data_IF_088257788333
#
_entry.id   IF_088257788333
#
_cell.length_a   1.000
_cell.length_b   1.000
_cell.length_c   1.000
_cell.angle_alpha   90.00
_cell.angle_beta   90.00
_cell.angle_gamma   90.00
#
_symmetry.space_group_name_H-M   'P 1'
#
loop_
_entity.id
_entity.type
_entity.pdbx_description
1 polymer ?
#
# COMPACT_ATOMS: atom_id res chain seq x y z
N UNK A 1 44.35 -22.11 -1.11
CA UNK A 1 43.30 -21.89 -2.48
C UNK A 1 42.31 -21.16 -2.07
N UNK A 2 41.92 -20.46 -2.78
CA UNK A 2 40.08 -19.51 -2.82
C UNK A 2 39.39 -20.74 -3.04
N UNK A 3 38.22 -20.28 -2.47
CA UNK A 3 36.94 -21.60 -2.61
C UNK A 3 36.08 -20.82 -3.49
N UNK A 4 36.15 -21.45 -5.16
CA UNK A 4 35.51 -21.01 -5.77
C UNK A 4 33.97 -21.60 -6.02
N UNK A 5 33.70 -22.69 -5.48
CA UNK A 5 32.60 -23.24 -5.20
C UNK A 5 31.45 -22.55 -5.41
N UNK A 6 30.46 -22.46 -6.29
CA UNK A 6 29.25 -21.74 -6.03
C UNK A 6 29.07 -20.81 -6.80
N UNK A 7 30.06 -19.68 -7.16
CA UNK A 7 30.36 -18.52 -8.13
C UNK A 7 30.13 -19.07 -9.19
N UNK A 8 29.61 -18.16 -10.21
CA UNK A 8 29.17 -18.80 -11.62
C UNK A 8 30.44 -17.79 -12.49
N UNK A 9 30.43 -19.05 -13.37
CA UNK A 9 31.16 -18.68 -14.62
C UNK A 9 30.65 -17.50 -15.99
N UNK A 10 31.56 -16.18 -16.38
CA UNK A 10 30.89 -15.13 -17.28
C UNK A 10 30.44 -15.48 -18.53
N UNK A 11 31.04 -16.81 -18.65
CA UNK A 11 30.72 -17.35 -20.71
C UNK A 11 29.29 -18.02 -20.24
N UNK A 12 29.41 -19.05 -19.36
CA UNK A 12 27.92 -20.31 -19.46
C UNK A 12 27.13 -19.96 -18.28
N UNK A 13 27.55 -19.49 -17.55
CA UNK A 13 26.31 -18.43 -16.81
C UNK A 13 26.09 -19.35 -15.46
N UNK A 14 26.74 -20.73 -15.84
CA UNK A 14 26.46 -21.82 -14.42
C UNK A 14 27.29 -22.10 -13.35
N UNK A 15 26.93 -22.42 -12.28
CA UNK A 15 27.74 -22.41 -11.30
C UNK A 15 28.81 -23.06 -11.27
N UNK A 16 29.50 -23.16 -10.69
CA UNK A 16 30.49 -24.31 -10.07
C UNK A 16 30.81 -25.21 -9.17
N UNK A 17 30.87 -26.67 -9.46
CA UNK A 17 30.89 -27.51 -8.69
C UNK A 17 32.41 -28.40 -8.02
N UNK A 18 32.13 -28.34 -7.18
CA UNK A 18 33.58 -28.99 -6.61
C UNK A 18 33.97 -30.18 -7.17
N UNK A 19 33.71 -30.54 -8.34
CA UNK A 19 34.48 -31.48 -9.56
C UNK A 19 34.42 -30.77 -10.36
N UNK A 20 34.55 -29.39 -10.78
CA UNK A 20 34.47 -28.61 -11.87
C UNK A 20 35.93 -28.17 -12.37
N UNK A 21 36.31 -28.42 -13.33
CA UNK A 21 38.00 -28.00 -13.82
C UNK A 21 37.78 -25.83 -13.94
N UNK A 22 38.41 -25.94 -12.77
CA UNK A 22 38.37 -23.83 -13.24
C UNK A 22 39.82 -23.69 -13.37
N UNK A 23 39.85 -23.01 -14.31
CA UNK A 23 41.13 -21.54 -14.70
C UNK A 23 40.20 -20.24 -14.39
N UNK A 24 41.19 -19.32 -13.61
CA UNK A 24 41.46 -18.37 -13.12
C UNK A 24 42.27 -17.01 -14.21
N UNK A 25 42.10 -15.94 -14.62
CA UNK A 25 42.54 -15.46 -15.34
C UNK A 25 43.93 -14.89 -14.11
N UNK A 26 45.18 -15.20 -14.78
CA UNK A 26 46.44 -14.22 -13.89
C UNK A 26 46.39 -12.63 -13.44
N UNK A 27 45.26 -11.84 -14.11
CA UNK A 27 45.32 -10.42 -14.22
C UNK A 27 44.60 -9.99 -13.44
N UNK A 28 42.93 -10.37 -12.92
CA UNK A 28 42.13 -10.17 -12.21
C UNK A 28 41.58 -11.01 -11.72
N UNK A 29 42.11 -12.48 -11.48
CA UNK A 29 41.52 -13.60 -10.22
C UNK A 29 39.85 -13.74 -10.97
N UNK A 30 39.15 -13.52 -12.36
CA UNK A 30 38.18 -14.43 -12.80
C UNK A 30 38.23 -15.95 -12.88
N UNK A 31 37.11 -16.64 -12.37
CA UNK A 31 37.51 -18.01 -12.53
C UNK A 31 36.45 -18.09 -13.32
N UNK A 32 37.23 -19.27 -14.63
CA UNK A 32 36.47 -20.20 -15.48
C UNK A 32 36.13 -21.44 -15.65
N UNK A 33 35.35 -22.12 -15.78
CA UNK A 33 35.62 -23.29 -16.58
C UNK A 33 36.25 -23.86 -17.97
N UNK A 34 37.42 -24.65 -17.30
CA UNK A 34 38.50 -25.20 -18.43
C UNK A 34 38.19 -24.87 -19.77
N UNK A 35 36.63 -25.52 -20.16
CA UNK A 35 35.98 -25.84 -21.45
C UNK A 35 35.49 -24.23 -22.22
N UNK A 36 34.63 -23.38 -20.98
CA UNK A 36 34.89 -22.03 -21.13
C UNK A 36 35.73 -21.01 -21.76
N UNK A 37 36.75 -21.49 -21.07
CA UNK A 37 38.25 -20.47 -21.09
C UNK A 37 39.00 -20.54 -22.88
N UNK A 38 38.83 -21.70 -23.09
CA UNK A 38 39.35 -22.73 -24.48
C UNK A 38 38.23 -22.33 -25.61
N UNK A 39 37.13 -21.72 -25.50
CA UNK A 39 35.65 -21.23 -26.47
C UNK A 39 36.35 -19.77 -26.76
N UNK A 40 36.60 -19.01 -25.45
CA UNK A 40 36.83 -17.53 -25.34
C UNK A 40 38.64 -16.80 -25.28
N UNK A 41 39.36 -17.91 -25.11
CA UNK A 41 40.64 -17.81 -25.35
C UNK A 41 41.13 -16.54 -24.30
N UNK A 42 40.39 -15.40 -24.06
CA UNK A 42 40.65 -14.08 -23.71
C UNK A 42 39.82 -14.28 -22.01
N UNK A 43 40.64 -13.38 -21.37
CA UNK A 43 39.53 -12.84 -20.41
C UNK A 43 38.34 -11.68 -20.46
N UNK A 44 37.15 -12.31 -20.31
CA UNK A 44 35.97 -10.65 -20.51
C UNK A 44 35.97 -9.75 -19.80
N UNK A 45 36.78 -9.88 -18.93
CA UNK A 45 37.25 -8.63 -18.24
C UNK A 45 38.23 -7.57 -18.47
N UNK A 46 39.02 -8.04 -20.04
CA UNK A 46 40.27 -7.82 -20.50
C UNK A 46 40.73 -6.64 -20.79
N UNK A 47 39.44 -5.56 -20.93
CA UNK A 47 39.40 -3.53 -20.85
C UNK A 47 39.60 -3.35 -19.85
N UNK A 48 38.98 -3.90 -18.83
CA UNK A 48 39.36 -3.42 -17.20
C UNK A 48 40.57 -3.73 -16.34
N UNK A 49 41.33 -4.67 -17.23
CA UNK A 49 42.62 -4.71 -16.50
C UNK A 49 43.18 -3.32 -16.58
N UNK A 50 43.53 -2.73 -17.41
CA UNK A 50 44.20 -1.55 -17.46
C UNK A 50 43.60 -0.49 -16.18
N UNK A 51 42.51 -0.63 -15.79
CA UNK A 51 41.66 -0.23 -14.93
C UNK A 51 41.86 -0.90 -13.44
N UNK A 52 42.93 -1.97 -12.98
CA UNK A 52 43.07 -1.88 -11.83
C UNK A 52 41.80 -3.24 -11.40
N UNK A 53 40.73 -4.09 -12.10
CA UNK A 53 39.67 -4.49 -12.13
C UNK A 53 40.48 -6.03 -11.28
N UNK A 54 39.31 -6.36 -10.32
CA UNK A 54 39.94 -7.91 -9.54
C UNK A 54 38.32 -8.05 -9.30
N UNK A 55 38.13 -9.49 -9.54
CA UNK A 55 37.35 -10.10 -9.29
C UNK A 55 36.83 -10.15 -7.96
N UNK A 56 35.61 -10.31 -7.37
CA UNK A 56 34.98 -10.83 -6.30
C UNK A 56 34.43 -11.87 -6.24
N UNK A 57 34.10 -12.98 -5.89
CA UNK A 57 33.13 -13.72 -5.18
C UNK A 57 31.77 -13.64 -5.65
N UNK A 58 30.96 -14.36 -6.11
CA UNK A 58 29.28 -13.89 -5.86
C UNK A 58 28.96 -14.69 -4.88
N UNK A 59 29.57 -15.52 -4.35
CA UNK A 59 29.20 -15.33 -3.19
C UNK A 59 29.58 -14.96 -1.97
N UNK A 60 30.03 -13.59 -2.05
CA UNK A 60 30.21 -12.61 -1.80
C UNK A 60 28.43 -11.79 -1.62
N UNK A 61 27.40 -12.37 -1.23
CA UNK A 61 26.41 -11.82 -0.51
C UNK A 61 27.12 -10.87 -0.18
N UNK A 62 26.58 -9.34 -0.28
CA UNK A 62 27.26 -8.60 0.24
C UNK A 62 27.14 -8.08 1.82
N UNK A 63 28.19 -8.64 2.34
CA UNK A 63 28.47 -8.70 3.76
C UNK A 63 29.49 -7.16 3.26
N UNK A 64 28.74 -6.41 3.21
CA UNK A 64 28.67 -4.61 4.16
C UNK A 64 29.00 -5.20 5.11
N UNK A 65 29.83 -5.22 6.27
CA UNK A 65 29.69 -5.10 7.44
C UNK A 65 28.13 -3.88 8.42
N UNK A 66 28.42 -3.02 6.93
CA UNK A 66 27.22 -2.04 7.60
C UNK A 66 26.27 -1.85 6.64
N UNK A 67 25.35 -3.37 6.22
CA UNK A 67 23.94 -3.18 6.12
C UNK A 67 22.80 -3.62 7.57
N UNK A 68 22.03 -2.74 8.37
CA UNK A 68 21.07 -2.90 8.31
C UNK A 68 19.77 -3.72 8.14
N UNK A 69 19.50 -4.64 8.50
CA UNK A 69 18.33 -5.54 8.06
C UNK A 69 17.42 -4.81 8.80
N UNK A 70 16.32 -4.71 7.76
CA UNK A 70 14.91 -3.96 8.42
C UNK A 70 14.00 -5.08 9.21
N UNK A 71 14.07 -5.18 10.60
CA UNK A 71 13.06 -5.85 11.42
C UNK A 71 11.41 -5.91 11.00
N UNK A 72 10.78 -4.93 9.85
CA UNK A 72 9.65 -5.08 9.82
C UNK A 72 9.13 -5.71 8.51
N UNK A 73 10.32 -5.40 7.44
CA UNK A 73 10.29 -5.99 6.30
C UNK A 73 11.44 -6.70 5.56
N UNK A 74 12.25 -6.57 6.00
CA UNK A 74 13.82 -7.90 5.95
C UNK A 74 14.44 -7.30 4.95
N UNK A 75 14.12 -5.89 4.17
CA UNK A 75 14.75 -5.08 3.41
C UNK A 75 15.87 -5.00 3.84
N UNK A 76 17.39 -4.61 3.27
CA UNK A 76 18.56 -4.59 3.35
C UNK A 76 18.98 -2.79 3.19
N UNK A 77 19.31 -1.99 4.20
CA UNK A 77 19.72 -0.31 4.24
C UNK A 77 21.07 -0.37 4.28
N UNK A 78 21.62 0.56 4.30
CA UNK A 78 23.11 1.02 4.60
C UNK A 78 22.64 1.47 5.74
N UNK A 79 24.17 1.23 6.42
CA UNK A 79 24.72 2.05 7.58
C UNK A 79 23.88 3.45 7.97
N UNK A 80 23.32 3.94 8.75
CA UNK A 80 23.27 5.43 9.05
C UNK A 80 21.99 5.67 8.33
N UNK A 81 21.53 4.72 7.57
CA UNK A 81 19.83 5.33 7.33
C UNK A 81 18.63 5.10 8.42
N UNK A 82 18.37 6.46 8.37
CA UNK A 82 17.29 6.58 9.82
C UNK A 82 16.02 6.01 9.67
N UNK A 83 15.33 5.56 8.25
CA UNK A 83 14.12 5.03 7.91
C UNK A 83 14.60 3.85 6.87
N UNK A 84 14.09 2.42 7.17
CA UNK A 84 13.95 1.65 5.77
C UNK A 84 13.70 2.05 4.60
N UNK A 85 14.34 2.01 3.28
CA UNK A 85 13.55 2.46 1.88
C UNK A 85 12.83 1.96 1.50
N UNK A 86 12.54 0.81 2.17
CA UNK A 86 11.37 -0.44 1.34
C UNK A 86 10.00 0.27 1.99
N UNK A 87 10.38 0.21 3.31
CA UNK A 87 8.91 0.13 4.10
C UNK A 87 8.42 1.41 4.93
N UNK A 88 9.62 1.96 5.17
CA UNK A 88 9.45 3.68 5.76
C UNK A 88 9.87 3.60 7.13
N UNK A 89 9.56 2.31 7.81
CA UNK A 89 10.28 1.73 9.46
C UNK A 89 11.40 2.82 9.72
N UNK A 90 11.47 3.26 11.18
CA UNK A 90 12.53 3.68 11.15
C UNK A 90 13.38 2.29 11.91
N UNK A 91 14.73 2.37 11.83
CA UNK A 91 16.04 1.51 11.52
C UNK A 91 16.50 1.80 12.91
N UNK A 92 16.62 0.77 14.05
CA UNK A 92 17.26 0.60 15.30
C UNK A 92 18.53 1.27 15.49
N UNK A 93 19.51 1.12 14.39
CA UNK A 93 21.11 1.03 14.69
C UNK A 93 21.68 2.86 14.55
N UNK A 94 20.26 3.46 13.81
CA UNK A 94 20.80 4.93 13.86
C UNK A 94 20.94 5.33 15.13
N UNK A 95 22.15 6.39 15.02
CA UNK A 95 22.39 6.73 16.53
C UNK A 95 21.43 7.42 17.03
N UNK A 96 20.71 8.51 16.93
CA UNK A 96 19.25 9.34 16.67
C UNK A 96 18.30 8.17 17.04
N UNK A 97 18.21 7.33 16.94
CA UNK A 97 17.14 5.92 17.03
C UNK A 97 17.86 5.35 18.35
N UNK A 98 19.13 5.02 18.52
CA UNK A 98 19.56 4.65 19.76
C UNK A 98 19.16 5.26 20.51
N UNK A 99 19.90 6.63 20.90
CA UNK A 99 19.39 7.57 21.90
C UNK A 99 18.06 7.45 22.20
N UNK A 100 17.00 7.57 21.21
CA UNK A 100 15.35 7.60 21.15
C UNK A 100 15.63 6.51 22.24
N UNK A 101 15.51 4.94 21.63
CA UNK A 101 15.47 3.81 22.37
C UNK A 101 15.92 3.56 23.50
N UNK A 102 16.47 3.82 24.16
CA UNK A 102 17.48 4.17 25.42
C UNK A 102 17.09 5.08 26.66
N UNK A 103 16.86 6.00 25.99
CA UNK A 103 15.58 6.97 26.47
C UNK A 103 14.15 6.39 26.90
N UNK A 104 13.78 5.58 25.61
CA UNK A 104 12.25 4.90 25.21
C UNK A 104 12.43 3.85 25.28
N UNK A 105 12.45 2.40 26.22
CA UNK A 105 12.69 0.96 26.01
C UNK A 105 11.80 0.63 25.76
N UNK A 106 11.50 -0.13 24.69
CA UNK A 106 10.45 -1.06 23.56
C UNK A 106 10.16 -1.85 24.74
N UNK A 107 8.83 -2.17 25.23
CA UNK A 107 8.43 -3.29 25.41
C UNK A 107 7.94 -4.42 24.59
N UNK A 108 8.80 -6.02 24.56
CA UNK A 108 8.91 -6.63 23.79
C UNK A 108 7.18 -7.19 23.07
N UNK A 109 7.42 -6.41 21.84
CA UNK A 109 6.18 -7.27 20.63
C UNK A 109 6.22 -6.76 19.26
N UNK A 110 6.61 -7.54 18.43
CA UNK A 110 6.01 -7.18 17.25
C UNK A 110 5.06 -6.67 16.71
N UNK A 111 4.32 -5.19 17.41
CA UNK A 111 3.01 -5.01 17.45
C UNK A 111 3.38 -3.08 16.27
N UNK A 112 2.30 -2.86 15.90
CA UNK A 112 2.43 -2.04 15.15
C UNK A 112 2.43 -0.88 15.81
N UNK A 113 3.48 0.18 14.85
CA UNK A 113 4.48 1.27 15.80
C UNK A 113 3.23 2.33 16.59
N UNK A 114 2.07 1.83 16.68
CA UNK A 114 0.48 2.96 17.56
C UNK A 114 0.79 2.01 18.88
N UNK A 115 1.01 0.37 18.99
CA UNK A 115 0.74 -0.28 20.05
C UNK A 115 1.34 -0.23 21.75
N UNK A 116 2.66 0.96 21.08
CA UNK A 116 3.62 1.02 21.84
C UNK A 116 2.61 1.57 23.51
N UNK A 117 2.67 0.96 24.64
CA UNK A 117 2.27 1.30 25.42
C UNK A 117 3.26 1.99 26.59
N UNK A 118 4.36 2.57 26.58
CA UNK A 118 5.26 3.19 26.71
C UNK A 118 4.92 4.97 27.12
N UNK A 119 3.77 5.32 27.14
CA UNK A 119 3.26 6.61 26.95
C UNK A 119 2.78 6.62 28.61
N UNK A 120 3.75 7.43 29.63
CA UNK A 120 3.55 7.75 30.92
C UNK A 120 2.86 8.99 30.63
N UNK A 121 2.13 8.84 30.91
CA UNK A 121 0.54 10.08 31.43
C UNK A 121 0.87 10.69 32.59
N UNK A 122 2.31 11.57 33.00
CA UNK A 122 2.50 12.12 34.29
C UNK A 122 4.29 13.05 34.10
N UNK A 123 4.65 12.27 33.38
CA UNK A 123 6.37 13.24 33.24
C UNK A 123 6.66 14.03 31.84
N UNK A 124 6.10 14.97 32.26
CA UNK A 124 6.99 15.80 31.30
C UNK A 124 8.33 16.43 31.78
N UNK A 125 9.22 15.67 30.77
CA UNK A 125 10.79 15.89 30.96
C UNK A 125 11.30 17.53 31.25
N UNK A 126 11.55 17.95 32.59
CA UNK A 126 12.48 19.09 32.44
C UNK A 126 13.43 19.52 31.92
N UNK A 127 13.34 19.95 30.89
CA UNK A 127 13.90 21.00 29.90
C UNK A 127 14.00 22.34 30.33
N UNK A 128 15.36 22.73 30.77
CA UNK A 128 15.85 24.18 31.62
C UNK A 128 15.16 25.52 31.17
N UNK A 129 14.27 25.64 32.53
CA UNK A 129 13.66 26.88 32.44
C UNK A 129 14.36 28.47 32.40
N UNK A 130 13.75 28.66 31.09
CA UNK A 130 14.63 30.00 30.83
C UNK A 130 13.47 31.03 31.45
N UNK A 131 13.80 31.92 32.34
CA UNK A 131 12.74 32.78 33.51
C UNK A 131 11.49 33.71 32.30
N UNK A 132 10.44 33.77 33.24
CA UNK A 132 9.34 33.65 32.98
C UNK A 132 9.11 35.10 32.67
N UNK A 133 8.28 35.62 31.79
CA UNK A 133 8.06 37.17 32.13
C UNK A 133 5.76 36.87 31.96
N UNK A 134 5.67 36.67 32.91
CA UNK A 134 4.11 36.73 32.83
C UNK A 134 3.17 37.45 32.02
N UNK A 135 2.68 37.54 30.95
CA UNK A 135 0.78 37.51 30.89
C UNK A 135 0.67 36.95 29.58
N UNK A 136 -0.52 36.15 29.62
CA UNK A 136 -1.49 35.89 28.92
C UNK A 136 -1.83 34.65 28.54
N UNK A 137 -3.41 34.03 28.64
CA UNK A 137 -3.55 32.69 28.52
C UNK A 137 -4.24 31.99 27.71
N UNK A 138 -4.29 30.91 27.43
CA UNK A 138 -4.58 29.50 26.35
C UNK A 138 -3.82 29.80 24.94
N UNK A 139 -2.42 28.89 24.52
CA UNK A 139 -2.19 28.34 23.50
C UNK A 139 -0.68 27.70 24.32
N UNK A 140 -0.73 26.60 23.59
CA UNK A 140 0.79 26.03 23.62
C UNK A 140 0.24 24.72 23.45
N UNK A 141 -0.42 24.01 21.89
CA UNK A 141 -0.66 22.51 21.63
C UNK A 141 0.49 22.63 20.11
N UNK A 142 1.60 23.35 20.38
CA UNK A 142 2.85 23.09 19.47
C UNK A 142 4.13 22.73 20.38
N UNK A 143 4.54 21.61 20.17
CA UNK A 143 6.16 21.10 20.69
C UNK A 143 6.67 21.83 18.91
N UNK A 144 7.51 22.81 19.37
CA UNK A 144 8.35 23.28 18.27
C UNK A 144 9.40 22.35 18.74
N UNK A 145 9.53 21.42 17.70
CA UNK A 145 10.84 20.14 17.48
C UNK A 145 11.08 19.58 16.19
N UNK A 146 11.48 20.05 15.12
CA UNK A 146 12.26 20.41 14.23
C UNK A 146 12.26 20.97 13.26
N UNK A 147 12.45 22.05 13.31
CA UNK A 147 13.01 23.32 12.30
C UNK A 147 14.25 22.54 11.58
N UNK A 148 13.59 22.50 10.21
CA UNK A 148 14.38 22.35 9.71
C UNK A 148 14.81 23.60 8.47
N UNK A 149 15.33 23.95 7.44
CA UNK A 149 15.08 25.71 6.76
C UNK A 149 14.05 25.77 6.17
N UNK A 150 13.34 25.16 5.59
CA UNK A 150 11.95 25.80 5.40
C UNK A 150 10.54 25.26 5.14
N UNK A 151 10.31 25.69 7.35
CA UNK A 151 9.64 25.93 7.85
C UNK A 151 8.32 24.65 7.96
N UNK A 152 8.58 23.24 7.32
CA UNK A 152 7.72 22.39 7.34
C UNK A 152 7.09 21.66 8.70
N UNK A 153 5.84 22.10 9.20
CA UNK A 153 5.33 21.77 10.43
C UNK A 153 4.73 20.36 10.35
N UNK A 154 5.61 19.51 11.05
CA UNK A 154 5.10 18.18 10.91
C UNK A 154 4.59 18.06 12.32
N UNK A 155 3.72 17.73 11.99
CA UNK A 155 2.50 17.53 13.53
C UNK A 155 2.69 15.99 13.75
N UNK A 156 3.60 15.47 14.71
CA UNK A 156 3.35 14.53 14.87
C UNK A 156 2.18 13.83 16.03
N UNK A 157 1.53 13.11 15.89
CA UNK A 157 0.42 12.65 16.46
C UNK A 157 0.43 11.60 17.65
N UNK A 158 0.13 11.98 18.38
CA UNK A 158 0.61 11.45 19.40
C UNK A 158 -0.42 9.84 19.12
N UNK A 159 -0.45 8.68 20.12
CA UNK A 159 -1.13 7.50 20.07
C UNK A 159 -2.58 7.51 20.96
N UNK A 160 -2.80 8.96 21.80
CA UNK A 160 -3.68 9.61 22.51
C UNK A 160 -4.19 10.21 21.81
N UNK A 161 -3.71 11.05 20.81
CA UNK A 161 -4.35 12.05 20.03
C UNK A 161 -6.00 11.94 19.75
N UNK A 162 -7.11 12.91 19.99
CA UNK A 162 -7.86 12.85 19.59
C UNK A 162 -8.67 13.12 18.22
N UNK A 163 -9.19 11.90 17.36
CA UNK A 163 -9.41 12.35 16.26
C UNK A 163 -10.91 12.09 16.17
N UNK A 164 -11.60 13.32 16.05
CA UNK A 164 -13.37 13.32 16.50
C UNK A 164 -13.46 12.60 17.59
N UNK A 165 -12.90 12.77 18.32
CA UNK A 165 -13.27 12.42 20.20
C UNK A 165 -12.89 10.20 20.45
N UNK A 166 -12.00 9.66 19.41
CA UNK A 166 -11.61 8.36 19.64
C UNK A 166 -9.85 8.63 19.77
N UNK A 167 -9.61 8.13 20.71
CA UNK A 167 -8.38 7.95 20.49
C UNK A 167 -7.57 7.44 19.26
N UNK A 168 -5.91 7.65 18.64
CA UNK A 168 -5.81 7.68 17.81
C UNK A 168 -5.14 6.05 17.50
N UNK A 169 -5.24 5.26 18.28
CA UNK A 169 -4.41 3.96 19.05
C UNK A 169 -5.82 2.91 19.08
N UNK A 170 -6.97 3.09 18.76
CA UNK A 170 -8.09 3.08 18.56
C UNK A 170 -8.68 2.79 17.34
N UNK A 171 -8.36 3.98 16.43
CA UNK A 171 -8.22 4.37 14.92
C UNK A 171 -7.66 3.11 14.44
N UNK A 172 -6.01 3.18 15.11
CA UNK A 172 -5.22 2.42 14.35
C UNK A 172 -5.79 1.01 14.30
N UNK A 173 -5.94 0.63 15.73
CA UNK A 173 -6.32 -0.94 15.63
C UNK A 173 -7.53 -1.07 15.10
N UNK A 174 -8.35 -0.43 14.50
CA UNK A 174 -9.61 -0.44 13.74
C UNK A 174 -9.36 -0.45 12.42
N UNK A 175 -8.66 0.46 12.03
CA UNK A 175 -7.86 0.27 10.49
C UNK A 175 -7.32 -0.46 9.48
N UNK A 176 -6.45 -0.99 11.22
CA UNK A 176 -5.40 -1.87 10.95
C UNK A 176 -3.72 -1.87 9.70
N UNK A 177 -3.36 -2.40 9.02
CA UNK A 177 -2.11 -2.26 8.55
C UNK A 177 -1.84 -0.92 7.52
N UNK A 178 -2.95 -0.31 6.96
CA UNK A 178 -2.94 1.23 6.04
C UNK A 178 -3.51 2.46 7.28
N UNK A 179 -3.36 2.13 8.75
CA UNK A 179 -3.63 3.39 9.54
C UNK A 179 -3.07 4.66 9.41
N UNK A 180 -1.51 4.98 9.16
CA UNK A 180 -1.21 5.94 9.01
C UNK A 180 -1.51 6.59 8.04
N UNK A 181 -2.17 5.86 6.35
CA UNK A 181 -2.54 6.91 5.58
C UNK A 181 -3.72 7.03 5.79
N UNK A 182 -4.80 6.46 6.40
CA UNK A 182 -5.86 7.31 6.83
C UNK A 182 -6.55 8.12 8.04
N UNK A 183 -5.42 7.27 8.90
CA UNK A 183 -5.13 8.71 9.95
C UNK A 183 -5.19 10.12 9.44
N UNK A 184 -3.86 10.31 8.89
CA UNK A 184 -3.50 11.58 8.46
C UNK A 184 -4.74 12.77 7.46
N UNK A 185 -5.35 11.43 6.66
CA UNK A 185 -6.33 12.09 6.20
C UNK A 185 -7.54 12.59 7.28
N UNK A 186 -7.70 11.43 7.90
CA UNK A 186 -8.77 11.79 9.01
C UNK A 186 -8.28 12.89 10.39
N UNK A 187 -7.39 13.32 10.02
CA UNK A 187 -7.06 14.83 11.32
C UNK A 187 -6.88 15.66 9.80
N UNK A 188 -6.34 15.75 8.92
CA UNK A 188 -6.49 16.77 7.66
C UNK A 188 -8.21 17.15 7.42
N UNK A 189 -8.45 16.27 7.78
CA UNK A 189 -10.36 16.65 7.59
C UNK A 189 -10.79 17.05 8.88
N UNK A 190 -10.06 16.70 9.91
CA UNK A 190 -10.84 17.50 11.50
C UNK A 190 -10.70 18.62 11.28
N UNK A 191 -8.96 19.26 10.90
CA UNK A 191 -8.40 20.30 11.16
C UNK A 191 -9.35 21.44 9.94
N UNK A 192 -9.50 21.19 8.15
CA UNK A 192 -9.61 21.69 7.46
C UNK A 192 -11.02 21.78 7.31
N UNK A 193 -11.45 20.94 8.24
CA UNK A 193 -13.37 20.71 7.99
C UNK A 193 -13.80 20.31 6.39
N UNK A 194 -12.71 20.03 5.53
CA UNK A 194 -12.99 19.45 4.30
C UNK A 194 -13.36 18.26 3.91
N UNK A 195 -14.44 17.83 3.40
CA UNK A 195 -14.65 16.32 3.41
C UNK A 195 -14.41 15.80 1.97
N UNK A 196 -13.68 16.34 0.83
CA UNK A 196 -13.02 15.81 -0.34
C UNK A 196 -11.69 15.65 -0.32
N UNK A 197 -11.32 14.32 -0.06
CA UNK A 197 -9.98 13.83 -0.36
C UNK A 197 -10.00 12.98 -1.42
N UNK A 198 -9.07 13.00 -1.93
CA UNK A 198 -8.82 12.23 -3.45
C UNK A 198 -8.34 10.42 -2.72
N UNK A 199 -9.12 9.70 -3.06
CA UNK A 199 -8.64 8.15 -3.37
C UNK A 199 -8.37 7.99 -4.58
N UNK A 200 -7.27 7.47 -5.25
CA UNK A 200 -7.41 6.45 -6.61
C UNK A 200 -7.60 5.02 -6.22
N UNK A 201 -7.88 4.43 -5.50
CA UNK A 201 -8.04 3.29 -5.25
C UNK A 201 -9.86 3.22 -5.05
N UNK A 202 -10.52 4.05 -4.22
CA UNK A 202 -12.22 3.93 -4.45
C UNK A 202 -12.88 4.92 -6.26
N UNK A 203 -11.75 5.51 -6.76
CA UNK A 203 -11.84 6.09 -8.32
C UNK A 203 -11.89 5.31 -9.70
N UNK A 204 -10.81 4.10 -9.20
CA UNK A 204 -10.63 2.85 -9.95
C UNK A 204 -11.21 1.63 -9.98
N UNK A 205 -11.41 1.70 -8.44
CA UNK A 205 -11.87 0.03 -7.83
C UNK A 205 -13.27 0.16 -7.09
N UNK A 206 -13.92 1.18 -7.59
CA UNK A 206 -15.55 1.26 -7.44
C UNK A 206 -16.05 0.52 -6.15
N UNK A 207 -16.84 -0.26 -6.41
CA UNK A 207 -17.84 -0.73 -5.51
C UNK A 207 -16.23 -2.50 -4.93
N UNK A 208 -15.62 -2.47 -5.59
CA UNK A 208 -14.48 -3.22 -5.01
C UNK A 208 -14.17 -2.80 -4.01
N UNK A 209 -13.67 -1.65 -3.73
CA UNK A 209 -12.81 -0.68 -2.59
C UNK A 209 -14.01 -0.73 -1.48
N UNK A 210 -14.96 -0.40 -1.56
CA UNK A 210 -16.14 -0.79 -0.57
C UNK A 210 -16.25 -1.84 0.12
N UNK A 211 -16.81 -2.42 -0.70
CA UNK A 211 -16.90 -4.29 0.18
C UNK A 211 -15.33 -4.38 0.35
N UNK A 212 -14.32 -4.20 0.12
CA UNK A 212 -12.86 -4.67 0.56
C UNK A 212 -12.93 -3.40 2.11
N UNK A 213 -13.45 -2.36 2.21
CA UNK A 213 -13.32 -1.71 3.59
C UNK A 213 -14.88 -2.17 4.50
N UNK A 214 -15.68 -3.12 4.30
CA UNK A 214 -16.60 -3.65 5.04
C UNK A 214 -17.34 -2.55 4.75
N UNK A 215 -17.50 -1.92 3.66
CA UNK A 215 -18.76 -0.31 3.66
C UNK A 215 -19.71 -0.69 2.94
N UNK A 216 -20.79 -1.59 3.34
CA UNK A 216 -21.68 -3.07 2.87
C UNK A 216 -22.85 -1.74 2.43
N UNK A 217 -23.05 -0.50 2.95
CA UNK A 217 -24.22 0.18 2.29
C UNK A 217 -23.78 1.22 0.91
N UNK A 218 -22.42 1.39 1.14
CA UNK A 218 -22.35 2.75 0.15
C UNK A 218 -21.86 1.25 -1.01
N UNK A 219 -21.35 0.24 -1.31
CA UNK A 219 -20.51 -1.08 -1.62
C UNK A 219 -21.59 -1.50 -2.74
N UNK A 220 -23.01 -1.94 -1.96
CA UNK A 220 -24.05 -2.05 -2.59
C UNK A 220 -25.30 -1.44 -3.64
N UNK A 221 -25.05 0.12 -3.11
CA UNK A 221 -25.61 1.61 -4.03
C UNK A 221 -24.67 1.49 -5.08
N UNK A 222 -23.36 1.68 -5.07
CA UNK A 222 -22.74 1.78 -5.91
C UNK A 222 -22.63 0.38 -6.99
N UNK A 223 -22.50 -0.57 -6.46
CA UNK A 223 -22.44 -1.51 -7.48
C UNK A 223 -23.97 -1.42 -8.10
N UNK A 224 -25.12 -1.36 -7.53
CA UNK A 224 -26.29 -1.12 -8.45
C UNK A 224 -26.26 -0.62 -9.16
N UNK A 225 -25.90 1.42 -8.88
CA UNK A 225 -25.72 2.31 -9.82
C UNK A 225 -25.18 1.57 -11.17
N UNK A 226 -23.81 1.25 -10.51
CA UNK A 226 -23.19 0.46 -11.66
C UNK A 226 -23.50 -0.06 -12.70
N UNK A 227 -24.68 -1.46 -12.04
CA UNK A 227 -25.37 -2.40 -12.79
C UNK A 227 -26.50 -1.65 -13.87
N UNK A 228 -26.95 -0.68 -13.74
CA UNK A 228 -28.13 0.02 -13.75
C UNK A 228 -27.39 0.82 -14.97
N UNK A 229 -26.43 1.73 -14.66
CA UNK A 229 -25.44 2.00 -15.63
C UNK A 229 -24.90 1.52 -16.76
N UNK A 230 -24.23 0.05 -17.02
CA UNK A 230 -24.09 -0.34 -17.63
C UNK A 230 -24.91 -1.21 -18.04
N UNK A 231 -26.33 -1.55 -18.16
CA UNK A 231 -27.70 -2.01 -18.77
C UNK A 231 -27.54 -1.41 -19.91
N UNK A 232 -27.52 0.06 -20.76
CA UNK A 232 -27.83 0.42 -22.26
C UNK A 232 -26.47 -0.24 -22.85
N UNK A 233 -25.02 -0.31 -22.33
CA UNK A 233 -23.98 -0.81 -23.25
C UNK A 233 -24.27 -2.27 -23.09
N UNK A 234 -25.09 -2.88 -22.51
CA UNK A 234 -25.37 -4.44 -22.13
C UNK A 234 -26.67 -4.62 -23.30
N UNK A 235 -27.45 -3.46 -23.73
CA UNK A 235 -28.68 -4.03 -24.50
C UNK A 235 -27.65 -3.29 -26.05
N UNK A 236 -27.32 -2.60 -25.88
CA UNK A 236 -26.34 -2.48 -27.41
C UNK A 236 -25.45 -3.42 -28.22
N UNK A 237 -24.97 -4.46 -27.18
CA UNK A 237 -23.94 -5.41 -27.49
C UNK A 237 -25.06 -6.26 -28.36
N UNK A 238 -26.19 -6.87 -27.24
CA UNK A 238 -27.07 -7.80 -27.81
C UNK A 238 -27.93 -7.39 -28.95
N UNK A 239 -27.69 -5.57 -29.16
CA UNK A 239 -28.57 -6.05 -30.60
C UNK A 239 -27.88 -5.76 -31.77
N UNK A 240 -26.27 -5.61 -32.04
CA UNK A 240 -25.26 -5.40 -32.71
C UNK A 240 -24.78 -6.80 -32.96
N UNK A 241 -24.95 -8.30 -31.69
CA UNK A 241 -25.34 -9.45 -31.99
C UNK A 241 -26.09 -10.17 -32.67
N UNK A 242 -27.79 -9.31 -32.87
CA UNK A 242 -28.29 -10.23 -33.34
C UNK A 242 -29.30 -10.73 -32.98
N UNK A 243 -29.39 -10.67 -31.74
CA UNK A 243 -30.35 -11.34 -30.44
C UNK A 243 -31.64 -11.08 -31.04
N UNK A 244 -32.61 -12.19 -31.51
CA UNK A 244 -33.58 -12.27 -32.31
C UNK A 244 -34.78 -11.48 -31.44
N UNK A 245 -34.96 -11.15 -30.28
CA UNK A 245 -36.21 -10.92 -28.79
C UNK A 245 -35.54 -9.23 -29.15
N UNK A 246 -34.66 -9.01 -29.72
CA UNK A 246 -34.75 -7.37 -29.64
C UNK A 246 -34.95 -6.41 -31.35
N UNK A 247 -35.36 -7.43 -33.01
CA UNK A 247 -35.84 -6.99 -33.33
C UNK A 247 -36.78 -6.83 -33.66
N UNK A 248 -37.28 -5.27 -34.20
CA UNK A 248 -39.03 -4.51 -34.11
C UNK A 248 -38.97 -3.56 -33.27
N UNK A 249 -38.43 -3.41 -31.70
CA UNK A 249 -38.07 -2.87 -31.14
C UNK A 249 -38.14 -1.09 -31.06
N UNK A 250 -38.88 -0.52 -30.73
CA UNK A 250 -38.77 0.95 -30.83
C UNK A 250 -37.66 1.87 -30.31
N UNK A 251 -37.15 1.38 -29.40
CA UNK A 251 -36.47 1.91 -27.87
C UNK A 251 -34.36 1.77 -29.30
N UNK A 252 -34.85 0.88 -29.39
CA UNK A 252 -33.03 0.43 -30.13
C UNK A 252 -32.76 1.55 -31.35
N UNK A 253 -33.19 2.88 -31.55
CA UNK A 253 -32.91 4.09 -31.88
C UNK A 253 -32.00 5.00 -30.79
N UNK A 254 -32.47 4.69 -29.67
CA UNK A 254 -32.62 5.61 -28.53
C UNK A 254 -31.06 4.74 -27.55
N UNK A 255 -30.94 3.72 -27.97
CA UNK A 255 -29.83 3.15 -26.90
C UNK A 255 -28.30 3.87 -27.71
N UNK A 256 -28.22 4.01 -28.69
CA UNK A 256 -26.72 4.86 -28.28
C UNK A 256 -26.08 5.86 -27.82
N UNK A 257 -27.61 7.11 -27.83
CA UNK A 257 -27.80 8.09 -27.13
C UNK A 257 -27.91 7.46 -25.45
N UNK A 258 -28.30 6.76 -24.83
CA UNK A 258 -28.62 6.36 -23.79
C UNK A 258 -27.40 6.20 -23.29
N UNK A 259 -26.12 5.04 -24.04
CA UNK A 259 -25.08 4.36 -23.69
C UNK A 259 -23.97 5.97 -23.38
N UNK A 260 -24.09 6.70 -24.24
CA UNK A 260 -23.25 7.91 -24.04
C UNK A 260 -23.08 8.28 -22.80
N UNK A 261 -25.07 8.79 -22.62
CA UNK A 261 -25.10 9.40 -21.27
C UNK A 261 -25.02 8.76 -20.64
N UNK A 262 -25.23 7.00 -20.17
CA UNK A 262 -24.28 6.39 -19.02
C UNK A 262 -23.42 6.06 -18.74
N UNK A 263 -22.36 6.47 -19.99
CA UNK A 263 -20.99 6.40 -19.93
C UNK A 263 -20.66 7.66 -19.44
N UNK A 264 -21.01 8.85 -19.48
CA UNK A 264 -20.48 10.51 -19.03
C UNK A 264 -21.31 10.03 -16.65
N UNK A 265 -22.09 9.64 -17.32
CA UNK A 265 -22.61 9.41 -15.46
C UNK A 265 -22.22 8.17 -14.57
N UNK A 266 -21.29 7.12 -15.37
CA UNK A 266 -19.85 6.23 -14.93
C UNK A 266 -18.74 7.26 -14.46
N UNK A 267 -18.47 8.11 -15.09
CA UNK A 267 -17.42 8.73 -15.30
C UNK A 267 -17.47 9.86 -13.55
N UNK A 268 -19.23 10.07 -13.92
CA UNK A 268 -19.51 11.20 -12.60
C UNK A 268 -19.56 10.37 -11.05
N UNK A 269 -19.77 9.93 -11.20
CA UNK A 269 -19.77 8.59 -10.33
C UNK A 269 -18.31 7.89 -9.92
N UNK A 270 -17.23 7.51 -11.03
CA UNK A 270 -15.99 7.32 -10.63
C UNK A 270 -15.57 8.88 -9.69
N UNK A 271 -15.14 10.03 -10.28
CA UNK A 271 -15.23 11.00 -9.14
C UNK A 271 -15.55 11.34 -8.60
N UNK A 272 -16.78 10.95 -8.36
CA UNK A 272 -18.01 11.39 -6.62
C UNK A 272 -17.49 10.42 -5.79
N UNK A 273 -16.94 9.18 -6.07
CA UNK A 273 -16.66 7.59 -5.16
C UNK A 273 -15.21 8.33 -4.76
N UNK A 274 -14.36 8.08 -5.31
CA UNK A 274 -12.36 9.19 -5.36
C UNK A 274 -12.86 10.03 -4.52
N UNK A 275 -13.82 10.74 -4.87
CA UNK A 275 -13.49 12.16 -3.74
C UNK A 275 -14.10 12.04 -2.57
N UNK A 276 -14.72 11.10 -1.89
CA UNK A 276 -16.04 11.30 -1.08
C UNK A 276 -15.80 9.92 -0.34
N UNK A 277 -14.86 8.71 -0.64
CA UNK A 277 -14.84 7.48 -0.14
C UNK A 277 -13.95 7.55 1.59
N UNK A 278 -12.87 8.49 1.26
CA UNK A 278 -12.67 8.49 2.60
C UNK A 278 -13.16 9.25 3.84
N UNK A 279 -14.20 9.80 3.30
CA UNK A 279 -15.21 10.52 4.25
C UNK A 279 -15.81 9.51 4.58
N UNK A 280 -16.64 8.85 3.89
CA UNK A 280 -17.72 7.64 4.09
C UNK A 280 -17.03 6.87 5.28
N UNK A 281 -15.91 6.70 4.38
CA UNK A 281 -15.00 5.57 5.81
C UNK A 281 -14.89 6.03 6.70
N UNK A 282 -14.43 7.35 6.84
CA UNK A 282 -14.62 7.94 8.23
C UNK A 282 -15.44 7.83 9.07
N UNK A 283 -16.72 8.39 8.90
CA UNK A 283 -18.39 8.71 9.18
C UNK A 283 -18.50 7.20 9.38
N UNK A 284 -18.48 6.31 8.64
CA UNK A 284 -18.71 5.01 8.68
C UNK A 284 -18.38 3.93 9.70
N UNK A 285 -16.72 4.27 9.96
CA UNK A 285 -15.94 3.43 11.25
C UNK A 285 -15.96 4.22 12.81
N UNK A 286 -16.14 5.37 12.62
CA UNK A 286 -16.85 6.16 13.97
C UNK A 286 -17.79 5.52 14.32
N UNK A 287 -19.39 5.58 13.59
CA UNK A 287 -20.41 4.98 14.59
C UNK A 287 -20.11 3.73 14.45
N UNK A 288 -19.05 3.07 13.76
CA UNK A 288 -18.72 1.60 14.24
C UNK A 288 -17.90 1.23 15.54
N UNK A 289 -16.95 2.45 15.86
CA UNK A 289 -15.99 2.40 16.85
C UNK A 289 -16.90 2.78 17.52
N UNK A 290 -17.74 3.79 18.37
CA UNK A 290 -18.64 3.97 19.58
C UNK A 290 -19.41 2.46 19.26
N UNK A 291 -20.42 1.98 18.50
CA UNK A 291 -20.66 0.66 18.79
C UNK A 291 -19.70 -0.25 19.87
N UNK A 292 -18.63 -0.42 19.39
CA UNK A 292 -17.56 -1.39 20.10
C UNK A 292 -17.43 -0.66 21.49
N UNK A 293 -17.34 0.73 21.58
CA UNK A 293 -17.24 1.51 23.31
C UNK A 293 -18.36 1.27 24.01
N UNK A 294 -19.19 1.03 23.24
CA UNK A 294 -20.84 0.68 24.34
C UNK A 294 -20.68 -0.68 24.64
N UNK A 295 -20.37 -1.39 23.69
CA UNK A 295 -19.88 -2.96 24.21
C UNK A 295 -19.16 -3.71 25.34
N UNK A 296 -17.69 -2.46 24.99
CA UNK A 296 -16.42 -3.18 25.75
C UNK A 296 -16.16 -1.95 26.28
N UNK A 297 -15.56 -2.20 27.65
CA UNK A 297 -14.75 -0.87 28.40
C UNK A 297 -13.87 -0.84 28.13
N UNK A 298 -13.05 -0.14 28.58
CA UNK A 298 -11.35 0.37 28.19
C UNK A 298 -10.66 -0.34 28.86
N UNK A 299 -9.89 -1.40 27.81
CA UNK A 299 -8.92 -2.11 28.52
C UNK A 299 -8.35 -3.39 26.77
N UNK A 300 -7.41 -4.08 26.86
CA UNK A 300 -6.73 -4.89 25.96
C UNK A 300 -8.02 -5.32 25.21
N UNK A 301 -8.84 -6.32 25.67
CA UNK A 301 -10.44 -6.25 25.16
C UNK A 301 -11.20 -5.50 23.86
N UNK A 302 -10.75 -4.24 24.08
CA UNK A 302 -11.50 -3.29 22.77
C UNK A 302 -10.85 -3.41 22.01
N UNK A 303 -9.30 -3.48 22.23
CA UNK A 303 -8.51 -3.16 20.90
C UNK A 303 -8.77 -4.43 19.90
N UNK A 304 -8.56 -5.63 20.34
CA UNK A 304 -8.87 -6.66 19.66
C UNK A 304 -10.52 -6.80 19.31
N UNK A 305 -11.45 -6.03 19.85
CA UNK A 305 -12.72 -5.96 19.50
C UNK A 305 -13.15 -5.43 18.54
N UNK A 306 -12.04 -4.13 18.65
CA UNK A 306 -12.00 -3.12 17.27
C UNK A 306 -11.21 -3.70 15.90
N UNK A 307 -9.85 -4.58 16.42
CA UNK A 307 -8.92 -5.42 15.26
C UNK A 307 -10.22 -5.83 14.50
N UNK A 308 -11.33 -6.88 15.18
CA UNK A 308 -11.59 -7.90 14.50
C UNK A 308 -13.11 -7.29 13.88
N UNK A 309 -13.22 -5.87 14.34
CA UNK A 309 -15.00 -5.58 13.47
C UNK A 309 -14.57 -4.86 12.75
N UNK A 310 -13.38 -4.32 12.83
CA UNK A 310 -12.18 -3.28 11.15
C UNK A 310 -11.48 -4.30 10.52
N UNK A 311 -10.61 -3.48 10.11
CA UNK A 311 -9.78 -4.23 8.72
C UNK A 311 -10.44 -4.12 7.44
N UNK A 312 -9.78 -5.05 6.43
CA UNK A 312 -10.02 -5.58 5.06
C UNK A 312 -11.14 -6.85 4.91
N UNK A 313 -11.51 -6.74 4.23
CA UNK A 313 -12.48 -8.21 3.74
C UNK A 313 -12.32 -8.55 2.11
N UNK A 314 -11.08 -9.63 2.02
CA UNK A 314 -10.96 -10.29 0.43
C UNK A 314 -12.05 -11.34 0.28
N UNK A 315 -12.82 -12.31 1.25
CA UNK A 315 -14.03 -12.46 1.26
C UNK A 315 -15.29 -11.43 0.38
N UNK A 316 -15.46 -10.70 1.07
CA UNK A 316 -16.52 -9.84 0.15
C UNK A 316 -16.17 -9.61 -1.23
N UNK A 317 -14.61 -9.13 -1.27
CA UNK A 317 -14.20 -8.83 -3.04
C UNK A 317 -14.37 -9.91 -3.62
N UNK A 318 -14.49 -11.04 -3.31
CA UNK A 318 -14.67 -12.64 -4.35
C UNK A 318 -15.48 -13.10 -4.65
N UNK A 319 -16.59 -12.10 -3.53
CA UNK A 319 -17.91 -12.84 -3.50
C UNK A 319 -18.38 -11.82 -4.73
N UNK A 320 -18.21 -10.12 -4.53
CA UNK A 320 -18.82 -9.13 -4.83
C UNK A 320 -18.14 -9.63 -6.92
N UNK A 321 -16.77 -10.15 -6.69
CA UNK A 321 -16.05 -10.85 -8.06
C UNK A 321 -17.29 -11.52 -8.95
N UNK A 322 -17.43 -12.89 -8.00
CA UNK A 322 -17.95 -14.01 -8.10
C UNK A 322 -19.52 -13.23 -8.63
N UNK A 323 -20.17 -12.83 -8.10
CA UNK A 323 -21.57 -11.79 -8.52
C UNK A 323 -21.19 -10.99 -10.05
N UNK A 324 -20.18 -10.40 -9.88
CA UNK A 324 -20.17 -9.55 -11.31
C UNK A 324 -19.98 -10.14 -12.60
N UNK A 325 -18.68 -11.53 -12.19
CA UNK A 325 -18.84 -12.43 -13.46
C UNK A 325 -19.60 -13.13 -13.62
N UNK A 326 -20.39 -13.64 -12.46
CA UNK A 326 -21.97 -14.40 -12.88
C UNK A 326 -23.05 -13.05 -13.54
N UNK A 327 -23.07 -12.14 -13.45
CA UNK A 327 -23.53 -11.08 -14.36
C UNK A 327 -23.75 -10.89 -15.73
N UNK A 328 -21.95 -10.92 -15.66
CA UNK A 328 -21.46 -11.07 -17.17
C UNK A 328 -21.65 -12.22 -18.00
N UNK A 329 -21.64 -13.49 -17.43
CA UNK A 329 -21.68 -14.78 -17.67
C UNK A 329 -23.59 -14.53 -18.18
N UNK A 330 -23.91 -14.83 -17.50
CA UNK A 330 -26.09 -14.47 -17.66
C UNK A 330 -25.93 -13.41 -18.99
N UNK A 331 -25.16 -12.36 -18.53
CA UNK A 331 -25.40 -11.37 -20.38
C UNK A 331 -25.42 -12.34 -21.60
N UNK A 332 -24.11 -12.65 -21.30
CA UNK A 332 -23.40 -13.19 -22.59
C UNK A 332 -24.16 -14.45 -23.36
N UNK A 333 -25.24 -15.35 -22.20
CA UNK A 333 -26.22 -15.88 -22.82
C UNK A 333 -27.57 -15.63 -23.77
N UNK A 334 -27.28 -13.97 -23.37
CA UNK A 334 -28.67 -13.49 -23.85
C UNK A 334 -28.33 -13.02 -25.09
N UNK A 335 -27.49 -12.81 -25.37
CA UNK A 335 -26.38 -12.38 -26.86
C UNK A 335 -26.76 -12.85 -27.93
N UNK A 336 -26.94 -12.69 -29.51
CA UNK A 336 -27.32 -13.23 -30.56
C UNK A 336 -26.23 -14.27 -31.15
N UNK A 337 -26.50 -14.85 -31.82
CA UNK A 337 -25.53 -16.09 -32.73
C UNK A 337 -24.73 -14.90 -33.63
N UNK A 338 -24.15 -13.53 -33.54
CA UNK A 338 -23.33 -13.43 -34.40
C UNK A 338 -22.81 -12.22 -33.82
N UNK A 339 -21.48 -13.51 -32.83
CA UNK A 339 -20.16 -12.68 -31.77
C UNK A 339 -19.56 -12.42 -32.72
N UNK A 340 -19.10 -12.64 -34.28
CA UNK A 340 -17.99 -11.45 -34.47
C UNK A 340 -18.93 -10.49 -35.00
N UNK A 341 -19.61 -9.89 -35.02
CA UNK A 341 -19.92 -8.64 -35.05
C UNK A 341 -19.57 -7.75 -33.56
N UNK A 342 -19.84 -8.65 -32.54
CA UNK A 342 -19.52 -7.84 -31.65
C UNK A 342 -18.11 -7.67 -31.04
N UNK A 343 -17.09 -8.82 -31.61
CA UNK A 343 -15.41 -8.67 -31.62
C UNK A 343 -15.04 -7.48 -32.07
N UNK A 344 -15.68 -7.80 -33.83
CA UNK A 344 -15.46 -6.27 -34.57
C UNK A 344 -15.49 -4.97 -33.75
N UNK A 345 -16.78 -5.09 -33.33
CA UNK A 345 -17.06 -3.53 -32.41
C UNK A 345 -16.22 -2.89 -30.87
N UNK A 346 -15.72 -4.32 -30.70
CA UNK A 346 -14.96 -4.09 -29.51
C UNK A 346 -13.37 -3.82 -29.78
N UNK A 347 -13.10 -4.64 -31.55
CA UNK A 347 -11.49 -3.99 -31.06
C UNK A 347 -11.63 -2.33 -32.53
N UNK A 348 -12.62 -1.95 -32.81
CA UNK A 348 -12.83 -0.39 -33.42
C UNK A 348 -12.65 0.71 -32.33
#
# INVERSE_FOLDING_TARGET
>A
MADYKGNTCPVCKQKFKEADDIVVCPDCGTPYHRECWKKVGVCVHQADHAAGFEWTPDNVISDRPDDIVCPNCGTHNPLGAKYCNHCGVSLPDHPDNVQYQQDHPAPGGNGPVYANGSYQAGGAPQYRQAPRQEQAPDQDFFSAGSMGPDGFTCKEVGPDDPIDGIKARDWASYVGPSSIYYMMQFFRMQETRRKAVISFSAFFLGPFYFFYRKMWKQGVLFALLDFIVTLPSLLYLMAVSGAEWMVGMPFLRLIPTAMQVCYVLNFIQMVIRGLFAVYWYKKESERRIHRVYDRCPEGPQRSDALAATGGTSWAAVFIYLGVYIAAGVLGSFLMGPDLNAVIRFLTM
#
